data_IF_462861023146
#
_entry.id   IF_462861023146
#
_cell.length_a   1.000
_cell.length_b   1.000
_cell.length_c   1.000
_cell.angle_alpha   90.00
_cell.angle_beta   90.00
_cell.angle_gamma   90.00
#
_symmetry.space_group_name_H-M   'P 1'
#
loop_
_entity.id
_entity.type
_entity.pdbx_description
1 polymer ?
#
# COMPACT_ATOMS: atom_id res chain seq x y z
N UNK A 1 14.58 -31.97 -29.20
CA UNK A 1 14.50 -30.70 -29.07
C UNK A 1 13.10 -29.94 -28.94
N UNK A 2 12.17 -30.73 -28.63
CA UNK A 2 10.83 -30.34 -28.69
C UNK A 2 10.47 -29.95 -27.03
N UNK A 3 11.00 -30.95 -26.01
CA UNK A 3 10.57 -30.96 -24.88
C UNK A 3 11.41 -29.79 -23.89
N UNK A 4 12.49 -29.84 -24.30
CA UNK A 4 13.32 -28.17 -23.58
C UNK A 4 12.88 -27.19 -23.74
N UNK A 5 11.76 -26.42 -25.09
CA UNK A 5 11.21 -25.04 -25.26
C UNK A 5 10.10 -25.45 -24.68
N UNK A 6 9.25 -26.29 -24.56
CA UNK A 6 8.00 -26.73 -23.45
C UNK A 6 8.12 -26.57 -22.18
N UNK A 7 9.51 -26.84 -21.20
CA UNK A 7 9.72 -26.77 -20.13
C UNK A 7 9.84 -25.48 -19.59
N UNK A 8 10.86 -24.36 -20.95
CA UNK A 8 11.38 -23.15 -20.39
C UNK A 8 9.55 -21.98 -20.31
N UNK A 9 9.06 -22.95 -21.80
CA UNK A 9 7.78 -21.90 -22.22
C UNK A 9 6.71 -22.07 -21.08
N UNK A 10 6.79 -22.82 -19.88
CA UNK A 10 5.59 -23.06 -18.69
C UNK A 10 6.34 -22.23 -17.60
N UNK A 11 7.87 -22.21 -17.31
CA UNK A 11 8.48 -20.98 -16.61
C UNK A 11 8.14 -19.85 -17.12
N UNK A 12 8.57 -19.44 -18.01
CA UNK A 12 8.43 -18.13 -18.88
C UNK A 12 6.42 -17.83 -18.53
N UNK A 13 6.05 -18.83 -18.02
CA UNK A 13 4.82 -17.85 -18.43
C UNK A 13 3.86 -17.86 -16.75
N UNK A 14 4.73 -18.89 -16.22
CA UNK A 14 4.44 -18.66 -14.63
C UNK A 14 5.17 -17.47 -14.39
N UNK A 15 6.79 -17.35 -14.60
CA UNK A 15 7.42 -16.29 -14.04
C UNK A 15 6.53 -14.78 -14.50
N UNK A 16 5.72 -14.90 -16.17
CA UNK A 16 5.07 -13.69 -16.16
C UNK A 16 3.39 -13.38 -15.63
N UNK A 17 2.93 -14.59 -15.38
CA UNK A 17 1.99 -14.48 -14.24
C UNK A 17 2.41 -13.95 -12.69
N UNK A 18 2.93 -14.46 -12.41
CA UNK A 18 3.88 -14.21 -10.61
C UNK A 18 3.98 -12.28 -10.94
N UNK A 19 4.36 -12.15 -11.89
CA UNK A 19 4.98 -10.69 -12.19
C UNK A 19 3.81 -9.88 -12.58
N UNK A 20 3.00 -10.44 -13.22
CA UNK A 20 1.41 -9.49 -13.33
C UNK A 20 0.65 -9.55 -12.57
N UNK A 21 0.61 -10.29 -11.26
CA UNK A 21 -0.02 -10.52 -10.41
C UNK A 21 0.41 -9.61 -9.37
N UNK A 22 2.09 -9.64 -9.16
CA UNK A 22 2.74 -8.76 -8.46
C UNK A 22 2.64 -7.19 -8.70
N UNK A 23 2.82 -6.47 -9.91
CA UNK A 23 2.26 -5.35 -10.63
C UNK A 23 0.90 -5.05 -10.25
N UNK A 24 -0.46 -5.79 -9.99
CA UNK A 24 -1.52 -5.62 -9.99
C UNK A 24 -1.51 -5.08 -8.45
N UNK A 25 -0.98 -5.81 -7.47
CA UNK A 25 -1.01 -5.44 -5.88
C UNK A 25 -0.81 -4.45 -5.76
N UNK A 26 0.83 -3.99 -6.61
CA UNK A 26 1.29 -2.73 -6.48
C UNK A 26 0.80 -1.80 -6.80
N UNK A 27 -0.28 -1.90 -8.54
CA UNK A 27 -1.03 -0.54 -8.93
C UNK A 27 -2.26 -0.22 -7.75
N UNK A 28 -2.81 -1.55 -7.18
CA UNK A 28 -3.60 -1.19 -6.06
C UNK A 28 -3.78 -0.36 -4.88
N UNK A 29 -2.11 -0.76 -4.31
CA UNK A 29 -1.61 0.19 -2.89
C UNK A 29 -1.48 1.40 -3.55
N UNK A 30 -0.49 1.57 -4.25
CA UNK A 30 0.59 2.81 -5.37
C UNK A 30 -0.64 3.82 -5.59
N UNK A 31 -1.17 3.50 -6.95
CA UNK A 31 -1.96 4.16 -8.09
C UNK A 31 -3.23 4.40 -7.46
N UNK A 32 -4.45 3.29 -7.25
CA UNK A 32 -5.22 3.38 -6.61
C UNK A 32 -5.08 4.28 -5.22
N UNK A 33 -4.65 4.36 -4.21
CA UNK A 33 -4.22 5.09 -2.97
C UNK A 33 -3.83 6.56 -3.61
N UNK A 34 -3.30 7.13 -4.72
CA UNK A 34 -3.15 8.43 -5.09
C UNK A 34 -4.01 9.36 -5.67
N UNK A 35 -6.00 8.23 -5.97
CA UNK A 35 -6.94 8.99 -6.21
C UNK A 35 -7.43 9.56 -4.99
N UNK A 36 -6.81 8.82 -3.68
CA UNK A 36 -7.36 9.11 -2.45
C UNK A 36 -6.70 10.78 -2.20
N UNK A 37 -7.80 11.86 -1.91
CA UNK A 37 -7.98 13.41 -2.38
C UNK A 37 -6.69 13.84 -1.08
N UNK A 38 -6.18 14.88 -1.32
CA UNK A 38 -4.37 15.29 -0.22
C UNK A 38 -5.72 16.01 0.54
N UNK A 39 -6.73 16.27 0.16
CA UNK A 39 -7.51 16.44 1.67
C UNK A 39 -8.66 16.13 2.09
N UNK A 40 -8.54 14.77 1.56
CA UNK A 40 -9.35 13.34 2.89
C UNK A 40 -8.24 13.11 3.34
N UNK A 41 -6.59 12.95 2.99
CA UNK A 41 -5.65 12.25 3.70
C UNK A 41 -5.24 13.04 4.76
N UNK A 42 -5.78 15.06 4.82
CA UNK A 42 -5.02 15.89 5.67
C UNK A 42 -6.73 15.89 6.80
N UNK A 43 -7.95 15.88 5.94
CA UNK A 43 -8.65 15.65 7.30
C UNK A 43 -8.73 14.16 8.34
N UNK A 44 -7.96 12.79 7.70
CA UNK A 44 -7.88 11.96 8.53
C UNK A 44 -6.84 11.88 9.18
N UNK A 45 -5.55 12.53 8.77
CA UNK A 45 -4.93 13.01 9.90
C UNK A 45 -5.17 13.76 11.22
N UNK A 46 -6.31 14.86 10.51
CA UNK A 46 -6.46 15.87 11.42
C UNK A 46 -7.04 14.99 13.12
N UNK A 47 -8.55 14.25 11.99
CA UNK A 47 -8.93 13.50 12.76
C UNK A 47 -8.25 12.36 14.01
N UNK A 48 -7.22 11.82 13.18
CA UNK A 48 -6.31 10.73 13.69
C UNK A 48 -5.65 11.69 15.68
N UNK A 49 -5.09 13.24 14.95
CA UNK A 49 -4.44 13.72 15.56
C UNK A 49 -5.29 14.36 16.86
N UNK A 50 -6.40 14.50 16.47
CA UNK A 50 -7.56 14.90 17.40
C UNK A 50 -8.29 13.69 18.51
N UNK A 51 -7.90 12.29 17.75
CA UNK A 51 -8.86 11.72 18.76
C UNK A 51 -7.53 11.06 19.60
N UNK A 52 -6.25 10.76 19.10
CA UNK A 52 -4.95 10.32 19.64
C UNK A 52 -3.40 10.96 20.05
N UNK A 53 -3.61 12.45 19.97
CA UNK A 53 -2.77 13.22 19.88
C UNK A 53 -1.84 13.12 19.31
N UNK A 54 -0.55 12.70 20.28
CA UNK A 54 0.84 12.08 20.02
C UNK A 54 0.80 10.81 19.57
N UNK A 55 -0.25 10.08 19.91
CA UNK A 55 -0.12 8.66 19.31
C UNK A 55 -0.23 8.46 18.33
N UNK A 56 -0.77 9.71 17.06
CA UNK A 56 -1.97 9.44 16.09
C UNK A 56 -0.95 8.63 14.88
N UNK A 57 0.90 8.94 14.75
CA UNK A 57 1.40 8.11 14.23
C UNK A 57 1.15 6.48 14.59
N UNK A 58 1.65 6.32 15.72
CA UNK A 58 1.66 4.76 15.96
C UNK A 58 0.37 4.17 16.08
N UNK A 59 -0.82 4.61 15.99
CA UNK A 59 -1.97 4.28 15.52
C UNK A 59 -2.32 3.98 13.99
N UNK A 60 -1.69 5.22 13.02
CA UNK A 60 -1.27 5.23 12.05
C UNK A 60 -0.40 3.90 10.96
N UNK A 61 0.29 3.74 11.80
CA UNK A 61 1.20 2.60 11.78
C UNK A 61 0.84 1.43 11.95
N UNK A 62 0.01 0.99 12.78
CA UNK A 62 -0.74 -0.09 13.41
C UNK A 62 -1.72 -0.71 12.23
N UNK A 63 -2.62 0.53 11.97
CA UNK A 63 -3.36 0.15 11.08
C UNK A 63 -3.02 0.04 9.39
N UNK A 64 -1.81 0.68 9.49
CA UNK A 64 -1.09 0.08 7.91
C UNK A 64 -0.51 -1.41 8.11
N UNK A 65 -0.01 -2.01 8.87
CA UNK A 65 0.79 -3.39 9.46
C UNK A 65 -1.16 -4.30 9.15
N UNK A 66 -1.97 -3.21 9.86
CA UNK A 66 -3.03 -4.57 9.79
C UNK A 66 -3.57 -4.81 8.20
N UNK A 67 -3.24 -3.78 7.43
CA UNK A 67 -4.06 -3.71 6.36
C UNK A 67 -3.27 -4.30 5.69
N UNK A 68 -1.95 -4.46 5.62
CA UNK A 68 -0.58 -5.52 4.79
C UNK A 68 -1.49 -7.07 5.22
N UNK A 69 -1.48 -7.35 6.51
CA UNK A 69 -1.74 -8.77 7.21
C UNK A 69 -3.13 -9.32 6.41
N UNK A 70 -3.96 -8.17 6.07
CA UNK A 70 -5.59 -8.90 5.78
C UNK A 70 -5.75 -8.04 4.01
N UNK A 71 -4.02 -8.09 3.42
CA UNK A 71 -4.10 -7.84 1.91
C UNK A 71 -5.16 -6.73 1.98
N UNK A 72 -5.05 -5.78 2.34
CA UNK A 72 -6.38 -4.72 2.02
C UNK A 72 -5.07 -3.65 1.46
N UNK A 73 -4.87 -3.86 -0.11
CA UNK A 73 -3.56 -3.14 -0.54
C UNK A 73 -3.71 -1.60 -0.27
N UNK A 74 -5.00 -1.23 -0.72
CA UNK A 74 -5.90 -0.08 -0.98
C UNK A 74 -5.60 0.70 0.54
N UNK A 75 -5.68 0.29 1.67
CA UNK A 75 -6.15 0.43 2.31
C UNK A 75 -4.47 0.92 3.43
N UNK A 76 -3.49 -0.20 3.21
CA UNK A 76 -2.18 -0.37 3.41
C UNK A 76 -1.84 1.13 2.59
N UNK A 77 -1.82 1.25 1.29
CA UNK A 77 -1.20 2.78 0.69
C UNK A 77 -1.91 3.81 0.79
N UNK A 78 -3.36 3.78 1.37
CA UNK A 78 -3.84 5.33 2.20
C UNK A 78 -3.27 5.69 3.38
N UNK A 79 -2.84 4.55 4.34
CA UNK A 79 -2.61 4.82 5.68
C UNK A 79 -0.62 5.06 5.84
N UNK A 80 -0.68 4.52 4.72
CA UNK A 80 0.79 5.08 4.06
C UNK A 80 1.17 6.72 4.31
N UNK A 81 0.13 7.08 2.98
CA UNK A 81 0.09 8.17 3.15
C UNK A 81 -0.54 9.27 4.23
N UNK A 82 -1.44 9.05 5.33
CA UNK A 82 -1.36 9.21 6.46
C UNK A 82 -0.23 9.53 7.18
N UNK A 83 0.64 8.26 7.29
CA UNK A 83 1.65 8.99 8.41
C UNK A 83 2.60 9.55 7.46
N UNK A 84 2.24 9.41 6.11
CA UNK A 84 3.77 10.39 5.56
C UNK A 84 3.33 12.10 5.77
N UNK A 85 2.06 12.43 6.04
CA UNK A 85 1.25 13.59 6.56
C UNK A 85 1.70 13.66 7.67
N UNK A 86 1.40 12.80 8.86
CA UNK A 86 1.58 13.17 10.18
C UNK A 86 3.26 13.69 10.34
N UNK A 87 4.18 12.94 9.90
CA UNK A 87 5.84 12.98 9.54
C UNK A 87 5.93 14.33 9.07
N UNK A 88 5.42 14.68 8.44
CA UNK A 88 5.47 16.24 7.63
C UNK A 88 5.19 17.40 8.20
N UNK A 89 4.32 17.00 9.26
CA UNK A 89 3.67 17.84 10.78
C UNK A 89 4.61 18.12 11.83
N UNK A 90 5.03 17.01 11.85
CA UNK A 90 6.30 16.78 13.01
C UNK A 90 7.34 17.52 12.60
N UNK A 91 7.85 17.04 11.28
CA UNK A 91 9.12 17.85 11.11
C UNK A 91 9.05 19.47 11.16
N UNK A 92 10.13 20.44 11.54
CA UNK A 92 9.76 21.77 11.92
C UNK A 92 9.83 22.68 9.92
#
# INVERSE_FOLDING_TARGET
>A
MSSIHAEHLSLIAFGVFVLIVFLWVKWESCVRSMFVSDAEITRLTDELVQEHGQRAEEIAFIEEDRSWRYSQNFEQGKWRRVRAELRRRKEP
#
